data_IF_296205003082
#
_entry.id   IF_296205003082
#
_cell.length_a   1.000
_cell.length_b   1.000
_cell.length_c   1.000
_cell.angle_alpha   90.00
_cell.angle_beta   90.00
_cell.angle_gamma   90.00
#
_symmetry.space_group_name_H-M   'P 1'
#
loop_
_entity.id
_entity.type
_entity.pdbx_description
1 polymer ?
#
# COMPACT_ATOMS: atom_id res chain seq x y z
N UNK A 1 5.70 11.58 21.14
CA UNK A 1 4.67 11.11 20.17
C UNK A 1 4.62 9.23 20.11
N UNK A 2 3.37 8.94 20.56
CA UNK A 2 3.10 7.57 20.94
C UNK A 2 3.43 6.70 19.63
N UNK A 3 4.13 5.44 20.04
CA UNK A 3 4.22 4.62 18.77
C UNK A 3 3.04 3.69 18.38
N UNK A 4 3.16 3.54 16.90
CA UNK A 4 2.16 3.09 15.79
C UNK A 4 2.38 1.61 15.93
N UNK A 5 1.64 0.46 16.04
CA UNK A 5 1.67 -1.02 15.62
C UNK A 5 1.97 -0.76 13.77
N UNK A 6 2.81 -0.97 12.97
CA UNK A 6 2.36 -0.99 11.72
C UNK A 6 1.93 -2.79 11.39
N UNK A 7 0.80 -3.24 11.20
CA UNK A 7 0.29 -3.93 10.74
C UNK A 7 0.12 -4.48 9.19
N UNK A 8 1.79 -4.33 8.92
CA UNK A 8 2.46 -4.60 7.48
C UNK A 8 3.65 -5.17 7.65
N UNK A 9 3.92 -6.08 6.48
CA UNK A 9 5.52 -6.50 5.50
C UNK A 9 6.07 -5.67 4.87
N UNK A 10 5.70 -4.64 4.10
CA UNK A 10 5.66 -3.70 3.31
C UNK A 10 6.96 -3.01 4.04
N UNK A 11 8.40 -3.00 3.35
CA UNK A 11 9.05 -2.19 3.93
C UNK A 11 9.06 -0.64 2.93
N UNK A 12 8.20 -0.44 1.69
CA UNK A 12 7.85 0.87 1.48
C UNK A 12 7.00 1.86 2.39
N UNK A 13 6.08 0.84 2.89
CA UNK A 13 5.20 1.63 4.47
C UNK A 13 6.14 1.99 5.50
N UNK A 14 7.56 0.94 5.82
CA UNK A 14 7.87 1.33 7.27
C UNK A 14 9.11 2.52 6.53
N UNK A 15 9.36 2.96 5.27
CA UNK A 15 10.17 3.98 4.86
C UNK A 15 9.29 4.98 4.90
N UNK A 16 7.65 4.98 4.38
CA UNK A 16 6.87 6.01 4.64
C UNK A 16 7.19 7.00 5.83
N UNK A 17 6.77 6.07 7.42
CA UNK A 17 6.48 6.02 8.21
C UNK A 17 7.71 6.41 8.61
N UNK A 18 9.07 6.17 8.39
CA UNK A 18 10.62 6.92 8.79
C UNK A 18 10.34 8.58 7.99
N UNK A 19 10.29 8.70 6.77
CA UNK A 19 10.12 9.64 6.34
C UNK A 19 9.59 10.92 6.98
N UNK A 20 8.52 10.39 7.78
CA UNK A 20 7.41 11.36 8.60
C UNK A 20 8.06 11.43 9.84
N UNK A 21 8.55 11.03 10.06
CA UNK A 21 9.18 10.74 11.55
C UNK A 21 8.48 10.15 12.71
N UNK A 22 7.04 9.52 12.24
CA UNK A 22 6.15 9.00 12.74
C UNK A 22 7.01 7.71 13.48
N UNK A 23 7.09 7.42 14.89
CA UNK A 23 7.52 6.24 16.11
C UNK A 23 6.55 5.12 15.39
N UNK A 24 7.42 3.88 15.26
CA UNK A 24 6.22 2.65 15.15
C UNK A 24 6.96 1.20 15.65
N UNK A 25 6.48 0.07 15.56
CA UNK A 25 6.66 -1.31 15.67
C UNK A 25 6.06 -2.20 14.53
N UNK A 26 6.52 -3.06 13.31
CA UNK A 26 6.47 -4.08 13.16
C UNK A 26 5.46 -5.08 13.35
N UNK A 27 4.71 -5.68 13.67
CA UNK A 27 4.14 -6.79 13.23
C UNK A 27 3.75 -7.26 12.42
N UNK A 28 4.41 -8.36 11.65
CA UNK A 28 3.41 -8.97 10.42
C UNK A 28 1.96 -9.73 10.70
N UNK A 29 0.86 -9.08 10.15
CA UNK A 29 -0.43 -10.10 9.68
C UNK A 29 -0.18 -11.28 9.04
N UNK A 30 -0.97 -12.24 9.05
CA UNK A 30 -1.25 -13.45 8.84
C UNK A 30 -2.35 -13.61 8.13
N UNK A 31 -3.26 -12.76 7.12
CA UNK A 31 -4.55 -12.57 6.89
C UNK A 31 -4.04 -13.43 5.12
N UNK A 32 -5.23 -14.05 4.82
CA UNK A 32 -5.59 -15.00 4.11
C UNK A 32 -5.87 -13.88 2.58
N UNK A 33 -5.01 -14.17 1.53
CA UNK A 33 -5.30 -12.31 0.59
C UNK A 33 -6.10 -13.09 -0.33
N UNK A 34 -6.73 -14.49 -0.75
CA UNK A 34 -7.00 -14.97 -1.52
C UNK A 34 -8.87 -14.56 -1.68
N UNK A 35 -9.14 -14.22 -0.49
CA UNK A 35 -10.59 -13.69 -0.58
C UNK A 35 -10.74 -13.15 -1.04
N UNK A 36 -9.87 -12.13 -1.51
CA UNK A 36 -9.89 -10.77 -2.52
C UNK A 36 -10.49 -11.01 -3.52
N UNK A 37 -10.31 -12.44 -4.56
CA UNK A 37 -10.92 -12.16 -5.68
C UNK A 37 -12.23 -12.59 -6.29
N UNK A 38 -13.00 -12.26 -5.20
CA UNK A 38 -14.20 -12.26 -5.18
C UNK A 38 -15.14 -11.11 -5.16
N UNK A 39 -14.50 -9.88 -4.95
CA UNK A 39 -15.31 -8.80 -4.14
C UNK A 39 -14.63 -7.62 -5.33
N UNK A 40 -15.59 -6.53 -5.71
CA UNK A 40 -15.08 -5.52 -5.92
C UNK A 40 -13.58 -4.92 -5.20
N UNK A 41 -13.02 -4.09 -6.64
CA UNK A 41 -11.25 -4.17 -5.96
C UNK A 41 -11.06 -3.08 -4.72
N UNK A 42 -12.39 -1.67 -4.62
CA UNK A 42 -12.24 -1.40 -3.57
C UNK A 42 -12.20 -1.83 -2.01
N UNK A 43 -13.25 -2.37 -2.57
CA UNK A 43 -14.19 -3.11 -0.77
C UNK A 43 -12.83 -4.46 -0.68
N UNK A 44 -11.99 -5.06 -1.60
CA UNK A 44 -11.12 -5.79 -1.51
C UNK A 44 -9.73 -5.36 -0.71
N UNK A 45 -9.29 -3.88 -0.74
CA UNK A 45 -8.30 -3.55 -0.29
C UNK A 45 -8.78 -2.69 1.14
N UNK A 46 -9.92 -2.31 1.23
CA UNK A 46 -10.30 -1.65 2.40
C UNK A 46 -10.71 -3.20 3.14
N UNK A 47 -11.35 -3.94 2.90
CA UNK A 47 -11.19 -5.50 3.58
C UNK A 47 -10.11 -6.07 4.34
N UNK A 48 -9.03 -6.52 3.36
CA UNK A 48 -7.91 -6.99 3.39
C UNK A 48 -7.24 -6.08 5.02
N UNK A 49 -7.40 -4.24 4.65
CA UNK A 49 -7.22 -3.30 5.68
C UNK A 49 -7.26 -4.19 7.09
N UNK A 50 -8.85 -4.06 6.86
CA UNK A 50 -9.32 -4.63 8.25
C UNK A 50 -8.87 -5.04 9.15
N UNK A 51 -8.93 -7.17 8.37
CA UNK A 51 -8.43 -7.78 8.38
C UNK A 51 -7.15 -8.02 9.12
N UNK A 52 -5.98 -7.41 8.30
CA UNK A 52 -4.55 -7.57 8.97
C UNK A 52 -4.80 -6.51 10.32
N UNK A 53 -5.65 -5.68 10.79
CA UNK A 53 -5.80 -5.14 11.83
C UNK A 53 -6.34 -5.77 12.94
N UNK A 54 -7.16 -6.57 12.32
CA UNK A 54 -7.58 -7.88 13.79
C UNK A 54 -7.06 -8.41 13.77
N UNK A 55 -5.80 -9.13 13.23
CA UNK A 55 -5.21 -10.37 12.80
C UNK A 55 -4.38 -9.54 14.13
N UNK A 56 -4.34 -8.68 13.94
CA UNK A 56 -2.80 -8.04 15.03
C UNK A 56 -3.27 -7.64 16.18
N UNK A 57 -4.68 -7.50 16.13
CA UNK A 57 -5.24 -7.43 18.01
C UNK A 57 -5.31 -8.95 18.46
N UNK A 58 -5.48 -9.57 17.48
CA UNK A 58 -5.59 -10.80 18.15
C UNK A 58 -4.33 -11.48 18.57
N UNK A 59 -3.40 -11.15 18.25
CA UNK A 59 -1.59 -11.84 18.94
C UNK A 59 -1.24 -10.96 19.93
N UNK A 60 -1.72 -9.55 20.08
CA UNK A 60 -1.36 -9.01 21.26
C UNK A 60 -2.18 -9.58 22.91
N UNK A 61 -1.14 -9.77 23.65
CA UNK A 61 -1.49 -10.05 24.85
C UNK A 61 -2.67 -8.87 25.43
N UNK A 62 -3.94 -9.57 25.87
CA UNK A 62 -5.07 -8.92 26.20
C UNK A 62 -4.98 -7.69 27.33
N UNK A 63 -4.02 -7.94 28.34
CA UNK A 63 -3.16 -6.58 28.99
C UNK A 63 -2.82 -5.66 28.39
N UNK A 64 -2.06 -5.56 27.45
CA UNK A 64 -1.09 -4.86 26.48
C UNK A 64 -2.05 -3.20 26.14
N UNK A 65 -1.74 -2.11 26.30
CA UNK A 65 -2.55 -1.37 26.26
C UNK A 65 -1.69 -0.60 24.47
N UNK A 66 -2.93 -0.80 23.80
CA UNK A 66 -2.49 -1.12 22.12
C UNK A 66 -3.32 0.43 22.00
N UNK A 67 -1.93 1.54 21.52
CA UNK A 67 -2.61 2.56 21.33
C UNK A 67 -3.19 3.38 19.87
N UNK A 68 -2.23 2.75 19.14
CA UNK A 68 -2.64 2.73 17.70
C UNK A 68 -2.08 1.76 17.21
N UNK A 69 -3.07 1.25 15.89
CA UNK A 69 -2.63 -0.15 15.18
C UNK A 69 -2.66 0.95 13.24
N UNK A 70 -1.82 0.75 12.11
CA UNK A 70 -2.10 0.94 10.82
C UNK A 70 -2.17 -0.29 10.32
N UNK A 71 -2.80 -0.07 9.15
CA UNK A 71 -2.42 -1.44 8.03
C UNK A 71 -2.81 -0.70 6.62
N UNK A 72 -2.13 -1.29 5.92
CA UNK A 72 -3.11 -1.02 4.59
C UNK A 72 -3.56 -1.80 3.49
N UNK A 73 -3.62 -2.24 2.45
CA UNK A 73 -3.51 -2.88 0.97
C UNK A 73 -3.64 -2.34 0.04
N UNK A 74 -2.98 -2.63 -0.90
CA UNK A 74 -3.06 -1.95 -2.26
C UNK A 74 -3.24 -3.15 -3.46
N UNK A 75 -3.60 -2.71 -4.35
CA UNK A 75 -3.75 -3.87 -5.66
C UNK A 75 -4.01 -3.13 -7.11
N UNK A 76 -3.50 -3.18 -7.66
CA UNK A 76 -3.68 -2.50 -9.02
C UNK A 76 -4.50 -3.01 -10.23
N UNK A 77 -5.17 -2.30 -10.81
CA UNK A 77 -6.44 -2.55 -11.72
C UNK A 77 -6.02 -2.31 -13.10
N UNK A 78 -6.65 -2.92 -14.18
CA UNK A 78 -6.70 -2.74 -15.32
C UNK A 78 -7.83 -3.53 -16.15
N UNK A 79 -8.82 -2.44 -16.83
CA UNK A 79 -9.98 -3.51 -17.29
C UNK A 79 -10.20 -4.69 -16.62
N UNK A 80 -11.21 -4.34 -15.26
CA UNK A 80 -11.34 -4.72 -14.20
C UNK A 80 -10.78 -6.26 -14.06
N UNK A 81 -9.56 -6.01 -14.60
CA UNK A 81 -8.64 -7.56 -14.13
C UNK A 81 -7.75 -6.87 -12.36
N UNK A 82 -7.36 -7.47 -11.57
CA UNK A 82 -6.47 -7.09 -10.62
C UNK A 82 -5.37 -7.54 -10.91
N UNK A 83 -4.11 -7.05 -10.37
CA UNK A 83 -2.57 -7.72 -10.87
C UNK A 83 -2.20 -7.48 -9.47
N UNK A 84 -1.76 -8.71 -9.14
CA UNK A 84 -1.46 -8.43 -7.44
C UNK A 84 0.27 -8.72 -7.58
N UNK A 85 0.83 -8.98 -6.66
CA UNK A 85 2.51 -9.50 -6.62
C UNK A 85 2.43 -10.41 -7.83
N UNK A 86 3.86 -10.24 -8.62
CA UNK A 86 3.84 -11.42 -9.59
C UNK A 86 4.52 -12.26 -8.93
N UNK A 87 4.12 -13.51 -9.84
CA UNK A 87 5.22 -14.82 -9.07
C UNK A 87 6.25 -15.15 -9.01
N UNK A 88 6.57 -15.04 -10.33
CA UNK A 88 7.50 -14.70 -11.19
C UNK A 88 8.07 -13.99 -12.19
N UNK A 89 9.05 -13.88 -13.00
CA UNK A 89 9.61 -13.24 -14.09
C UNK A 89 8.48 -12.95 -15.32
N UNK A 90 8.24 -13.97 -16.04
CA UNK A 90 7.46 -14.25 -16.72
C UNK A 90 6.00 -13.28 -16.27
N UNK A 91 5.38 -14.07 -15.11
CA UNK A 91 4.18 -12.79 -14.94
C UNK A 91 4.62 -11.09 -14.82
N UNK A 92 6.19 -10.96 -13.86
CA UNK A 92 6.20 -9.16 -13.73
C UNK A 92 6.19 -8.55 -15.68
N UNK A 93 6.89 -9.60 -16.16
CA UNK A 93 7.37 -9.29 -18.08
C UNK A 93 5.85 -8.98 -18.46
N UNK A 94 4.40 -10.06 -18.43
CA UNK A 94 3.24 -9.87 -19.05
C UNK A 94 2.25 -8.49 -18.22
N UNK A 95 2.41 -8.21 -16.84
CA UNK A 95 2.58 -7.06 -16.67
C UNK A 95 2.60 -5.54 -17.16
N UNK A 96 4.08 -5.94 -16.91
CA UNK A 96 4.76 -4.60 -17.98
C UNK A 96 4.09 -4.49 -19.60
N UNK A 97 3.90 -5.85 -19.77
CA UNK A 97 4.09 -5.47 -21.59
C UNK A 97 2.24 -4.87 -21.17
N UNK A 98 1.33 -5.50 -20.76
CA UNK A 98 -0.27 -4.88 -20.25
C UNK A 98 -0.07 -3.46 -19.61
N UNK A 99 0.65 -2.33 -19.22
CA UNK A 99 0.68 -1.58 -18.91
C UNK A 99 1.49 -0.58 -19.39
N UNK A 100 2.30 -0.73 -20.21
CA UNK A 100 2.71 -0.13 -21.20
C UNK A 100 2.21 0.69 -22.28
N UNK A 101 2.42 1.56 -22.57
CA UNK A 101 1.29 2.88 -23.41
C UNK A 101 0.05 2.93 -23.06
N UNK A 102 -0.79 2.73 -21.71
CA UNK A 102 -1.75 2.71 -21.43
C UNK A 102 -1.78 2.82 -19.69
N UNK A 103 -3.06 3.51 -19.18
CA UNK A 103 -3.48 3.64 -17.82
C UNK A 103 -4.03 2.55 -17.43
N UNK A 104 -3.69 2.90 -16.17
CA UNK A 104 -4.20 1.56 -14.82
C UNK A 104 -4.45 2.39 -13.93
N UNK A 105 -5.47 1.51 -12.88
CA UNK A 105 -5.68 2.08 -11.42
C UNK A 105 -5.15 1.51 -10.26
N UNK A 106 -4.38 2.26 -9.86
CA UNK A 106 -3.56 1.62 -8.36
C UNK A 106 -4.63 2.09 -7.02
N UNK A 107 -5.19 1.11 -6.24
CA UNK A 107 -6.50 1.55 -5.46
C UNK A 107 -5.37 0.85 -3.81
N UNK A 108 -5.36 2.01 -3.14
CA UNK A 108 -4.79 1.81 -1.60
C UNK A 108 -5.63 2.23 -0.91
N UNK A 109 -6.31 1.20 0.35
CA UNK A 109 -7.03 1.27 1.59
C UNK A 109 -6.25 1.32 2.97
N UNK A 110 -6.16 2.50 3.68
CA UNK A 110 -5.85 2.77 4.71
C UNK A 110 -6.80 2.71 5.67
N UNK A 111 -5.98 1.74 6.56
CA UNK A 111 -7.09 1.38 8.11
C UNK A 111 -6.38 1.95 9.22
N UNK A 112 -6.97 2.78 9.99
CA UNK A 112 -6.30 3.17 11.08
C UNK A 112 -7.43 2.91 13.01
N UNK A 113 -6.35 2.15 13.48
CA UNK A 113 -7.36 1.61 14.99
C UNK A 113 -7.01 2.77 15.95
N UNK A 114 -7.84 3.15 16.59
CA UNK A 114 -7.35 4.39 18.00
C UNK A 114 -8.12 3.18 18.57
N UNK A 115 -7.15 2.66 19.58
CA UNK A 115 -6.80 1.77 21.36
C UNK A 115 -7.97 2.54 22.18
N UNK A 116 -8.11 4.16 22.17
CA UNK A 116 -8.90 4.98 23.16
C UNK A 116 -10.38 4.42 22.83
N UNK A 117 -10.84 4.69 21.86
CA UNK A 117 -11.77 4.45 21.42
C UNK A 117 -12.79 3.21 21.31
N UNK A 118 -11.57 2.10 20.99
CA UNK A 118 -12.00 0.66 19.82
C UNK A 118 -12.69 0.57 18.48
N UNK A 119 -11.92 1.86 18.09
CA UNK A 119 -12.81 2.09 16.67
C UNK A 119 -11.49 1.81 15.53
N UNK A 120 -12.12 1.25 14.40
CA UNK A 120 -11.29 1.48 13.07
C UNK A 120 -11.79 2.00 12.19
N UNK A 121 -11.08 3.08 11.80
CA UNK A 121 -11.83 4.23 10.79
C UNK A 121 -11.05 3.49 9.47
N UNK A 122 -11.44 3.69 7.88
CA UNK A 122 -10.85 3.39 6.88
C UNK A 122 -10.85 4.85 5.96
N UNK A 123 -9.98 5.01 4.36
CA UNK A 123 -9.95 5.66 3.50
C UNK A 123 -9.39 4.83 2.34
N UNK A 124 -9.99 5.15 1.23
CA UNK A 124 -9.85 4.58 -0.27
C UNK A 124 -9.51 5.48 -1.21
N UNK A 125 -8.43 5.20 -1.53
CA UNK A 125 -7.85 5.93 -2.51
C UNK A 125 -7.58 5.52 -3.65
N UNK A 126 -7.55 6.10 -4.93
CA UNK A 126 -7.19 5.55 -6.16
C UNK A 126 -6.60 6.43 -6.94
N UNK A 127 -5.31 6.05 -7.71
CA UNK A 127 -4.48 7.01 -8.44
C UNK A 127 -4.60 6.35 -9.95
N UNK A 128 -4.68 6.79 -11.19
CA UNK A 128 -4.26 6.96 -12.47
C UNK A 128 -3.25 7.13 -12.97
N UNK A 129 -2.11 5.96 -13.32
CA UNK A 129 -0.64 5.59 -13.43
C UNK A 129 -0.96 5.34 -14.87
N UNK A 130 -0.21 6.42 -15.74
CA UNK A 130 -0.13 6.19 -17.41
C UNK A 130 1.25 6.24 -17.71
N UNK A 131 1.81 4.74 -18.31
CA UNK A 131 2.88 4.40 -18.52
C UNK A 131 3.19 4.76 -20.33
N UNK A 132 4.60 5.09 -20.76
CA UNK A 132 4.61 5.72 -22.13
C UNK A 132 4.72 4.50 -22.74
N UNK A 133 4.85 4.20 -24.10
CA UNK A 133 4.90 3.72 -24.61
C UNK A 133 6.51 2.63 -24.54
N UNK A 134 6.66 1.29 -24.27
CA UNK A 134 7.61 0.85 -23.91
C UNK A 134 8.47 -0.35 -25.42
N UNK A 135 9.78 -0.11 -25.59
CA UNK A 135 10.24 -1.33 -26.74
C UNK A 135 10.25 -2.67 -25.69
N UNK A 136 10.46 -3.73 -26.59
CA UNK A 136 10.85 -5.23 -25.99
C UNK A 136 11.98 -4.76 -24.87
N UNK A 137 13.39 -4.30 -25.43
CA UNK A 137 14.53 -3.77 -24.99
C UNK A 137 14.40 -3.29 -23.83
N UNK A 138 13.52 -2.44 -22.95
CA UNK A 138 13.20 -1.52 -22.19
C UNK A 138 12.30 -3.05 -21.16
N UNK A 139 11.77 -3.17 -21.60
CA UNK A 139 10.72 -3.90 -20.76
C UNK A 139 11.53 -5.03 -20.36
N UNK A 140 12.77 -5.82 -21.28
CA UNK A 140 13.03 -6.94 -20.86
C UNK A 140 14.43 -6.13 -19.82
N UNK A 141 15.07 -5.07 -19.87
CA UNK A 141 15.67 -3.86 -18.88
C UNK A 141 15.58 -4.29 -18.25
N UNK A 142 14.10 -3.51 -17.65
CA UNK A 142 13.22 -3.25 -16.29
C UNK A 142 13.64 -4.52 -15.50
N UNK A 143 12.45 -5.70 -16.08
CA UNK A 143 12.44 -7.16 -15.57
C UNK A 143 13.73 -7.56 -15.40
N UNK A 144 14.88 -7.38 -15.69
CA UNK A 144 16.02 -7.94 -15.39
C UNK A 144 16.95 -7.34 -14.31
N UNK A 145 16.22 -6.22 -13.85
CA UNK A 145 16.42 -5.57 -12.57
C UNK A 145 15.85 -5.91 -11.36
N UNK A 146 15.04 -6.65 -11.29
CA UNK A 146 14.83 -7.43 -10.33
C UNK A 146 13.21 -6.44 -9.82
N UNK A 147 13.32 -5.30 -9.93
CA UNK A 147 12.25 -4.15 -9.09
C UNK A 147 11.19 -4.71 -8.71
N UNK A 148 10.29 -5.38 -9.68
CA UNK A 148 8.92 -6.02 -9.51
C UNK A 148 8.79 -7.04 -8.38
N UNK A 149 9.74 -7.59 -7.68
CA UNK A 149 9.84 -8.13 -6.52
C UNK A 149 8.87 -8.03 -5.38
N UNK A 150 7.71 -8.45 -5.02
CA UNK A 150 7.34 -8.17 -3.90
C UNK A 150 6.37 -6.84 -4.09
N UNK A 151 6.56 -6.15 -4.98
CA UNK A 151 5.73 -4.99 -5.77
C UNK A 151 4.13 -5.51 -6.57
N UNK A 152 3.05 -5.18 -5.97
CA UNK A 152 1.92 -5.10 -6.74
C UNK A 152 1.91 -4.61 -8.23
N UNK A 153 1.11 -5.27 -9.26
CA UNK A 153 1.70 -4.39 -10.62
C UNK A 153 2.66 -5.25 -11.40
N UNK A 154 3.91 -4.93 -10.54
CA UNK A 154 5.11 -5.60 -10.87
C UNK A 154 6.12 -4.40 -11.09
N UNK A 155 6.01 -3.57 -10.59
CA UNK A 155 6.47 -2.29 -10.35
C UNK A 155 6.75 -0.88 -9.15
N UNK A 156 7.78 -0.34 -8.98
CA UNK A 156 7.80 0.60 -8.13
C UNK A 156 7.89 2.35 -8.65
N UNK A 157 6.40 2.96 -8.41
CA UNK A 157 6.83 4.71 -8.87
C UNK A 157 7.90 5.20 -8.80
N UNK A 158 8.50 5.21 -7.67
CA UNK A 158 9.33 5.93 -6.50
C UNK A 158 10.89 4.92 -7.25
N UNK A 159 11.12 4.68 -8.12
CA UNK A 159 12.41 3.77 -8.16
C UNK A 159 12.22 3.56 -10.00
N UNK A 160 13.11 2.92 -10.45
CA UNK A 160 13.43 2.41 -11.68
C UNK A 160 12.07 2.64 -12.87
N UNK A 161 10.97 2.24 -12.53
CA UNK A 161 9.70 2.04 -13.10
C UNK A 161 9.45 3.63 -13.54
N UNK A 162 9.38 4.91 -13.17
CA UNK A 162 9.63 6.32 -12.87
C UNK A 162 9.58 6.94 -14.26
N UNK A 163 11.05 5.95 -14.64
CA UNK A 163 11.77 6.53 -16.40
C UNK A 163 10.56 6.17 -17.61
N UNK A 164 9.40 4.87 -16.97
CA UNK A 164 8.61 4.91 -18.12
C UNK A 164 6.96 5.43 -17.75
N UNK A 165 6.97 6.54 -15.99
CA UNK A 165 5.41 6.63 -15.88
C UNK A 165 5.59 7.97 -16.54
N UNK A 166 4.59 8.26 -17.67
CA UNK A 166 3.92 9.57 -18.03
C UNK A 166 3.04 10.56 -17.58
N UNK A 167 2.18 9.95 -17.17
CA UNK A 167 1.73 10.86 -15.89
C UNK A 167 1.04 10.01 -14.61
N UNK A 168 0.90 11.04 -13.75
CA UNK A 168 0.12 10.33 -12.94
C UNK A 168 -1.31 11.27 -12.04
N UNK A 169 -2.80 10.78 -12.29
CA UNK A 169 -3.56 11.51 -11.71
C UNK A 169 -4.07 10.76 -10.23
N UNK A 170 -3.89 11.54 -9.16
CA UNK A 170 -3.69 11.00 -7.82
C UNK A 170 -3.15 11.38 -6.83
N UNK A 171 -2.32 9.99 -5.74
CA UNK A 171 -1.70 10.30 -4.87
C UNK A 171 -0.55 9.51 -5.58
N UNK A 172 0.53 10.45 -5.26
CA UNK A 172 2.26 9.04 -5.47
C UNK A 172 2.15 8.44 -4.33
N UNK A 173 1.56 8.76 -3.11
CA UNK A 173 1.98 7.81 -1.95
C UNK A 173 0.56 7.17 -2.05
N UNK A 174 -0.56 6.92 -2.67
CA UNK A 174 -1.61 5.99 -2.99
C UNK A 174 -0.20 5.00 -4.00
N UNK A 175 0.32 5.14 -4.69
CA UNK A 175 0.53 3.80 -5.62
C UNK A 175 1.93 3.27 -4.97
N UNK A 176 2.53 4.15 -4.04
CA UNK A 176 3.67 3.38 -2.99
C UNK A 176 3.04 2.53 -2.46
N UNK A 177 1.92 2.71 -1.59
CA UNK A 177 1.06 2.09 -0.82
C UNK A 177 0.84 2.19 0.36
N UNK A 178 1.04 3.38 0.59
CA UNK A 178 0.29 4.14 1.97
C UNK A 178 0.35 6.01 1.42
N UNK A 179 -0.94 6.39 1.49
CA UNK A 179 -1.68 7.44 0.73
C UNK A 179 -1.48 8.21 2.29
N UNK A 180 -0.58 9.42 1.95
CA UNK A 180 0.16 10.19 3.18
C UNK A 180 -0.84 11.13 3.61
N UNK A 181 -1.76 12.07 2.70
CA UNK A 181 -2.67 12.87 3.22
C UNK A 181 -3.91 12.17 3.79
N UNK A 182 -4.34 11.33 3.38
CA UNK A 182 -5.20 10.46 4.01
C UNK A 182 -5.08 10.00 5.24
N UNK A 183 -3.95 9.15 5.35
CA UNK A 183 -3.27 8.96 6.96
C UNK A 183 -3.29 10.46 7.73
N UNK A 184 -2.57 11.07 7.08
CA UNK A 184 -2.45 12.81 8.52
C UNK A 184 -3.86 13.24 8.73
N UNK A 185 -4.69 13.19 7.76
CA UNK A 185 -6.04 13.35 7.93
C UNK A 185 -6.81 12.61 9.12
N UNK A 186 -6.70 11.09 8.96
CA UNK A 186 -7.35 10.16 9.61
C UNK A 186 -6.50 10.10 11.28
N UNK A 187 -4.72 10.87 10.83
CA UNK A 187 -4.40 10.60 12.46
C UNK A 187 -5.16 11.77 13.40
N UNK A 188 -4.93 13.15 12.71
CA UNK A 188 -5.74 14.48 13.22
C UNK A 188 -6.76 14.48 13.63
N UNK A 189 -7.56 13.74 12.56
CA UNK A 189 -8.92 13.86 13.01
C UNK A 189 -9.14 12.80 14.43
N UNK A 190 -8.80 12.24 14.65
CA UNK A 190 -8.48 11.10 15.80
C UNK A 190 -7.65 11.56 17.19
N UNK A 191 -7.32 13.07 17.00
CA UNK A 191 -6.07 13.39 18.13
C UNK A 191 -5.11 12.80 18.17
N UNK A 192 -4.22 12.70 17.02
CA UNK A 192 -2.88 12.04 16.96
C UNK A 192 -1.93 12.50 17.08
N UNK A 193 -1.05 14.05 17.56
CA UNK A 193 -0.12 14.89 17.02
C UNK A 193 1.06 14.28 16.01
N UNK A 194 0.98 14.40 14.60
CA UNK A 194 2.21 14.14 14.07
C UNK A 194 3.19 15.03 14.22
N UNK A 195 2.51 16.59 14.27
CA UNK A 195 3.46 17.85 14.45
C UNK A 195 4.79 18.07 15.94
N UNK A 196 4.33 17.19 16.79
CA UNK A 196 4.97 16.97 17.74
C UNK A 196 6.55 15.94 17.74
N UNK A 197 6.62 16.03 16.51
CA UNK A 197 8.24 14.90 15.98
C UNK A 197 9.57 16.03 15.72
N UNK A 198 9.19 17.16 15.69
CA UNK A 198 10.18 18.05 15.08
C UNK A 198 10.33 19.26 15.75
N UNK A 199 10.00 19.00 17.55
CA UNK A 199 10.92 20.00 18.11
C UNK A 199 11.77 19.25 19.23
#
# INVERSE_FOLDING_TARGET
MEPIILASSSPRRQEILKMLGIPFQVIMPNVNEAIASRIAPNNTTELLAREKIIDVLHTLPSNQKIPWVLSADTIVTKNSKIYGKPKNQEEAERFIKEFQGATHTVITSVALYNGKTRTTTTKTVETKVTFAPMTSEEIKWYIDTGEWHGAAGGYRIQSLASLFISKIEGSQSCVTGLPIYELYDMLKEQGYSVLESFE
#
